data_IF_036506759710
#
_entry.id   IF_036506759710
#
_cell.length_a   1.000
_cell.length_b   1.000
_cell.length_c   1.000
_cell.angle_alpha   90.00
_cell.angle_beta   90.00
_cell.angle_gamma   90.00
#
_symmetry.space_group_name_H-M   'P 1'
#
loop_
_entity.id
_entity.type
_entity.pdbx_description
1 polymer ?
#
# COMPACT_ATOMS: atom_id res chain seq x y z
N UNK A 1 -36.02 -4.79 17.34
CA UNK A 1 -34.95 -4.87 17.89
C UNK A 1 -33.72 -3.63 17.27
N UNK A 2 -33.41 -2.30 18.00
CA UNK A 2 -32.38 -1.23 17.18
C UNK A 2 -31.04 -2.32 16.92
N UNK A 3 -30.56 -3.19 15.67
CA UNK A 3 -29.48 -3.44 15.53
C UNK A 3 -28.64 -2.47 15.89
N UNK A 4 -27.60 -2.26 16.81
CA UNK A 4 -26.19 -1.27 16.93
C UNK A 4 -25.71 -1.34 15.87
N UNK A 5 -25.23 0.31 15.15
CA UNK A 5 -24.51 0.67 14.15
C UNK A 5 -23.32 0.10 14.27
N UNK A 6 -22.32 -0.21 15.37
CA UNK A 6 -21.53 -0.95 15.69
C UNK A 6 -21.21 -1.76 16.69
N UNK A 7 -20.48 -3.14 16.46
CA UNK A 7 -20.59 -4.42 17.26
C UNK A 7 -19.23 -4.42 17.06
N UNK A 8 -18.81 -5.48 18.53
CA UNK A 8 -17.06 -5.27 19.23
C UNK A 8 -16.36 -6.67 18.58
N UNK A 9 -15.81 -6.55 17.84
CA UNK A 9 -14.79 -7.86 17.06
C UNK A 9 -14.59 -8.81 18.87
N UNK A 10 -14.53 -9.95 18.00
CA UNK A 10 -14.16 -10.90 19.23
C UNK A 10 -12.19 -10.79 19.65
N UNK A 11 -12.55 -11.31 20.59
CA UNK A 11 -10.91 -10.96 21.47
C UNK A 11 -9.87 -12.00 20.30
N UNK A 12 -10.27 -12.94 19.74
CA UNK A 12 -9.14 -13.73 18.99
C UNK A 12 -9.13 -12.83 17.40
N UNK A 13 -10.05 -11.82 17.23
CA UNK A 13 -9.96 -11.10 16.13
C UNK A 13 -9.01 -10.24 15.82
N UNK A 14 -9.16 -9.50 17.09
CA UNK A 14 -8.48 -8.25 17.74
C UNK A 14 -7.39 -8.28 18.15
N UNK A 15 -6.73 -9.78 18.56
CA UNK A 15 -5.27 -10.31 18.92
C UNK A 15 -4.48 -10.61 17.68
N UNK A 16 -4.81 -11.69 16.74
CA UNK A 16 -4.44 -11.47 15.26
C UNK A 16 -4.68 -10.06 14.25
N UNK A 17 -5.15 -9.44 14.49
CA UNK A 17 -5.66 -7.93 14.11
C UNK A 17 -3.99 -6.95 14.38
N UNK A 18 -3.88 -7.05 15.68
CA UNK A 18 -2.78 -6.57 16.16
C UNK A 18 -1.31 -7.18 16.17
N UNK A 19 -1.62 -8.61 16.01
CA UNK A 19 0.04 -9.11 15.51
C UNK A 19 0.16 -8.86 13.65
N UNK A 20 -0.52 -8.89 13.21
CA UNK A 20 -0.82 -8.75 11.54
C UNK A 20 -0.34 -7.36 11.38
N UNK A 21 -0.50 -6.32 12.24
CA UNK A 21 -0.46 -4.72 11.98
C UNK A 21 1.05 -4.85 12.68
N UNK A 22 1.56 -5.34 13.57
CA UNK A 22 2.83 -5.51 14.11
C UNK A 22 3.59 -5.49 13.23
N UNK A 23 3.55 -7.05 12.52
CA UNK A 23 3.71 -7.69 11.11
C UNK A 23 4.34 -6.49 10.15
N UNK A 24 3.25 -5.86 9.85
CA UNK A 24 3.08 -4.90 8.67
C UNK A 24 4.41 -3.16 8.67
N UNK A 25 4.44 -3.29 10.41
CA UNK A 25 5.20 -2.53 10.93
C UNK A 25 6.66 -2.49 10.55
N UNK A 26 7.07 -3.94 10.54
CA UNK A 26 8.38 -4.15 10.21
C UNK A 26 9.08 -4.10 8.65
N UNK A 27 7.95 -3.66 7.50
CA UNK A 27 7.53 -3.33 6.47
C UNK A 27 8.98 -2.04 6.21
N UNK A 28 10.00 -2.50 5.09
CA UNK A 28 10.71 -1.05 4.94
C UNK A 28 10.17 -1.06 3.20
N UNK A 29 9.42 -1.93 2.60
CA UNK A 29 9.11 -1.53 1.47
C UNK A 29 7.66 -2.33 1.27
N UNK A 30 6.82 -1.96 0.59
CA UNK A 30 5.38 -2.61 -0.08
C UNK A 30 5.42 -3.58 -1.46
N UNK A 31 5.78 -4.25 -1.27
CA UNK A 31 5.71 -4.79 -2.95
C UNK A 31 4.19 -4.95 -3.80
N UNK A 32 5.09 -4.03 -4.26
CA UNK A 32 3.26 -3.51 -5.36
C UNK A 32 2.73 -4.99 -5.97
N UNK A 33 1.26 -4.97 -6.40
CA UNK A 33 0.97 -6.32 -6.84
C UNK A 33 0.70 -7.68 -5.34
N UNK A 34 1.04 -8.34 -6.11
CA UNK A 34 1.07 -9.58 -5.21
C UNK A 34 2.57 -10.03 -4.94
N UNK A 35 3.01 -10.81 -3.57
CA UNK A 35 3.96 -10.91 -2.77
C UNK A 35 5.39 -11.66 -4.10
N UNK A 36 4.52 -12.52 -5.19
CA UNK A 36 5.17 -13.02 -5.88
C UNK A 36 5.90 -14.15 -5.81
N UNK A 37 7.17 -14.52 -6.73
CA UNK A 37 8.46 -15.23 -6.08
C UNK A 37 9.65 -14.97 -7.05
N UNK A 38 11.05 -15.59 -6.18
CA UNK A 38 11.63 -15.13 -7.13
C UNK A 38 12.23 -16.22 -7.90
N UNK A 39 12.76 -16.03 -9.14
CA UNK A 39 12.91 -16.65 -9.99
C UNK A 39 13.83 -16.58 -11.42
N UNK A 40 14.76 -17.63 -11.66
CA UNK A 40 15.91 -16.85 -12.27
C UNK A 40 14.73 -17.36 -13.75
N UNK A 41 16.14 -16.32 -14.89
CA UNK A 41 15.29 -16.16 -16.19
C UNK A 41 16.84 -16.30 -17.13
N UNK A 42 16.82 -16.38 -18.51
CA UNK A 42 17.56 -16.50 -19.37
C UNK A 42 17.42 -15.23 -20.43
N UNK A 43 18.15 -14.65 -20.75
CA UNK A 43 18.03 -13.96 -22.40
C UNK A 43 19.35 -13.68 -22.59
N UNK A 44 19.61 -14.38 -24.24
CA UNK A 44 20.87 -13.61 -24.63
C UNK A 44 21.91 -14.11 -23.99
N UNK A 45 21.74 -15.71 -24.00
CA UNK A 45 23.43 -16.65 -22.65
C UNK A 45 23.28 -16.20 -21.55
N UNK A 46 22.68 -14.72 -21.24
CA UNK A 46 22.58 -14.16 -19.83
C UNK A 46 21.65 -14.69 -18.74
N UNK A 47 21.91 -15.35 -17.41
CA UNK A 47 20.80 -15.52 -16.76
C UNK A 47 20.80 -14.38 -15.67
N UNK A 48 19.96 -13.96 -15.08
CA UNK A 48 19.22 -12.75 -14.16
C UNK A 48 18.29 -13.12 -13.36
N UNK A 49 18.08 -12.57 -12.15
CA UNK A 49 16.59 -12.75 -10.90
C UNK A 49 16.03 -11.88 -11.34
N UNK A 50 14.83 -12.40 -11.31
CA UNK A 50 13.30 -11.44 -11.32
C UNK A 50 12.38 -12.06 -10.10
N UNK A 51 12.09 -11.15 -9.73
CA UNK A 51 10.24 -11.54 -9.10
C UNK A 51 9.32 -11.81 -10.06
N UNK A 52 8.64 -12.63 -9.91
CA UNK A 52 7.37 -12.87 -11.17
C UNK A 52 6.37 -12.67 -10.08
N UNK A 53 5.50 -11.90 -10.29
CA UNK A 53 4.31 -11.62 -9.78
C UNK A 53 3.55 -11.23 -10.50
N UNK A 54 1.73 -10.79 -10.16
CA UNK A 54 0.54 -10.57 -10.65
C UNK A 54 0.31 -9.29 -10.25
N UNK A 55 0.16 -8.14 -11.21
CA UNK A 55 -0.15 -7.13 -10.57
C UNK A 55 -1.41 -6.31 -10.37
N UNK A 56 -1.44 -4.78 -10.03
CA UNK A 56 -2.47 -4.70 -9.80
C UNK A 56 -3.65 -4.35 -10.71
N UNK A 57 -3.53 -4.71 -12.08
CA UNK A 57 -4.12 -4.66 -13.04
C UNK A 57 -4.42 -6.25 -13.93
N UNK A 58 -3.95 -6.83 -12.85
CA UNK A 58 -3.98 -8.44 -13.16
C UNK A 58 -3.51 -9.03 -14.23
N UNK A 59 -2.34 -8.23 -14.53
CA UNK A 59 -1.27 -8.83 -15.58
C UNK A 59 0.02 -9.65 -15.04
N UNK A 60 0.12 -10.61 -15.05
CA UNK A 60 1.24 -11.16 -14.71
C UNK A 60 2.59 -10.77 -15.47
N UNK A 61 3.58 -10.11 -14.80
CA UNK A 61 5.09 -9.44 -14.96
C UNK A 61 6.10 -10.52 -14.30
N UNK A 62 7.35 -9.68 -14.44
CA UNK A 62 8.47 -9.87 -14.09
C UNK A 62 9.18 -8.57 -13.55
N UNK A 63 9.93 -8.47 -11.81
CA UNK A 63 10.57 -7.46 -11.56
C UNK A 63 11.82 -7.69 -11.91
N UNK A 64 12.98 -7.06 -12.31
CA UNK A 64 14.26 -6.82 -12.66
C UNK A 64 14.85 -6.84 -11.34
N UNK A 65 15.87 -7.75 -11.09
CA UNK A 65 16.44 -7.59 -9.64
C UNK A 65 17.83 -7.67 -9.80
N UNK A 66 18.32 -8.17 -11.23
CA UNK A 66 19.91 -8.37 -11.30
C UNK A 66 20.67 -9.65 -11.82
N UNK A 67 21.62 -9.20 -12.24
CA UNK A 67 22.13 -10.55 -13.42
C UNK A 67 22.78 -11.00 -12.63
N UNK A 68 22.74 -12.76 -12.70
CA UNK A 68 23.51 -13.69 -11.57
C UNK A 68 24.70 -13.58 -11.47
N UNK A 69 25.41 -13.39 -12.38
CA UNK A 69 26.94 -12.45 -11.99
C UNK A 69 27.60 -11.87 -11.18
N UNK A 70 26.60 -11.06 -10.90
CA UNK A 70 27.03 -9.60 -10.40
C UNK A 70 25.87 -9.49 -8.98
N UNK A 71 24.63 -9.81 -8.82
CA UNK A 71 23.97 -10.03 -7.62
C UNK A 71 24.40 -10.37 -6.13
N UNK A 72 24.67 -10.06 -5.24
CA UNK A 72 25.02 -10.56 -3.97
C UNK A 72 24.23 -11.55 -3.45
N UNK A 73 24.66 -12.54 -2.80
CA UNK A 73 23.82 -13.25 -1.82
C UNK A 73 23.30 -12.48 -0.64
N UNK A 74 23.06 -11.39 -0.05
CA UNK A 74 22.55 -10.60 0.75
C UNK A 74 21.76 -9.81 0.19
N UNK A 75 21.73 -9.53 -1.08
CA UNK A 75 20.27 -9.21 -1.96
C UNK A 75 19.34 -9.93 -2.33
N UNK A 76 20.07 -10.94 -2.70
CA UNK A 76 18.72 -12.35 -2.94
C UNK A 76 18.71 -12.65 -1.61
N UNK A 77 18.91 -12.85 -0.61
CA UNK A 77 18.21 -12.98 1.07
C UNK A 77 17.56 -12.14 1.43
N UNK A 78 17.68 -10.79 1.18
CA UNK A 78 16.62 -9.31 1.56
C UNK A 78 15.18 -9.71 0.45
N UNK A 79 15.70 -9.89 -0.77
CA UNK A 79 14.54 -10.32 -1.47
C UNK A 79 13.76 -11.29 -1.20
N UNK A 80 14.08 -12.07 -0.69
CA UNK A 80 13.75 -13.42 0.07
C UNK A 80 12.68 -13.66 1.43
N UNK A 81 13.19 -12.45 1.96
CA UNK A 81 13.08 -12.39 3.47
C UNK A 81 11.32 -11.37 2.85
N UNK A 82 11.56 -10.14 1.92
CA UNK A 82 10.50 -8.99 2.00
C UNK A 82 9.36 -10.06 1.45
N UNK A 83 9.61 -10.70 0.32
CA UNK A 83 8.54 -11.70 -0.67
C UNK A 83 7.82 -12.97 0.67
N UNK A 84 8.88 -13.46 1.24
CA UNK A 84 7.68 -14.07 2.59
C UNK A 84 7.11 -13.45 3.81
N UNK A 85 7.57 -12.07 3.77
CA UNK A 85 7.01 -10.64 4.94
C UNK A 85 5.40 -10.71 4.41
N UNK A 86 6.01 -10.19 2.62
CA UNK A 86 4.71 -9.96 1.95
C UNK A 86 3.27 -10.92 2.17
N UNK A 87 4.12 -12.77 1.77
CA UNK A 87 2.86 -13.72 2.10
C UNK A 87 2.02 -13.56 3.28
N UNK A 88 3.45 -13.60 4.50
CA UNK A 88 2.71 -13.72 5.52
C UNK A 88 1.81 -12.52 5.50
N UNK A 89 1.70 -11.28 5.12
CA UNK A 89 0.73 -10.74 5.74
C UNK A 89 -0.35 -10.55 4.78
N UNK A 90 -0.32 -11.02 3.59
CA UNK A 90 -0.99 -11.00 2.42
C UNK A 90 -2.12 -12.72 2.96
N UNK A 91 -1.57 -13.20 3.80
CA UNK A 91 -2.20 -14.71 4.76
C UNK A 91 -3.53 -13.71 5.81
N UNK A 92 -2.41 -12.95 6.47
CA UNK A 92 -2.91 -12.36 8.02
C UNK A 92 -3.96 -11.70 7.41
N UNK A 93 -3.56 -10.77 6.27
CA UNK A 93 -5.01 -9.69 5.81
C UNK A 93 -6.28 -10.80 5.48
N UNK A 94 -6.04 -12.01 4.22
CA UNK A 94 -7.08 -12.42 4.05
C UNK A 94 -7.97 -13.29 5.65
N UNK A 95 -7.19 -13.74 6.19
CA UNK A 95 -7.61 -14.26 8.22
C UNK A 95 -8.76 -13.08 8.26
N UNK A 96 -8.13 -11.83 8.30
CA UNK A 96 -8.71 -10.66 8.93
C UNK A 96 -10.07 -10.49 8.40
N UNK A 97 -10.17 -10.64 6.88
CA UNK A 97 -11.19 -10.59 6.05
C UNK A 97 -12.55 -11.75 6.76
N UNK A 98 -11.62 -12.65 6.75
CA UNK A 98 -12.82 -14.11 7.44
C UNK A 98 -13.66 -13.28 8.37
N UNK A 99 -13.10 -12.43 9.67
CA UNK A 99 -13.46 -12.03 10.29
C UNK A 99 -13.98 -10.99 10.64
N UNK A 100 -14.44 -10.40 9.61
CA UNK A 100 -14.80 -8.72 8.59
C UNK A 100 -14.62 -8.12 9.19
N UNK A 101 -13.30 -7.62 9.20
CA UNK A 101 -12.52 -6.68 9.36
C UNK A 101 -12.33 -5.52 8.03
N UNK A 102 -12.75 -4.71 8.08
CA UNK A 102 -12.53 -3.53 7.19
C UNK A 102 -11.12 -3.33 5.72
N UNK A 103 -11.48 -3.63 4.66
CA UNK A 103 -11.09 -3.87 3.51
C UNK A 103 -10.80 -2.89 2.81
N UNK A 104 -9.47 -2.64 1.92
CA UNK A 104 -9.64 -1.67 1.12
C UNK A 104 -9.34 -2.29 -0.37
N UNK A 105 -10.19 -1.92 -1.53
CA UNK A 105 -10.15 -2.67 -2.87
C UNK A 105 -8.78 -2.63 -3.54
N UNK A 106 -7.88 -3.56 -4.16
CA UNK A 106 -6.96 -3.04 -4.70
C UNK A 106 -6.58 -2.40 -5.12
N UNK A 107 -7.51 -1.35 -5.99
CA UNK A 107 -6.95 -0.26 -6.83
C UNK A 107 -6.43 1.03 -6.01
N UNK A 108 -6.97 1.54 -4.81
CA UNK A 108 -6.75 2.16 -3.78
C UNK A 108 -5.50 1.59 -2.88
N UNK A 109 -5.62 0.19 -2.77
CA UNK A 109 -4.15 -0.08 -2.20
C UNK A 109 -2.97 -0.12 -2.95
N UNK A 110 -3.01 -0.11 -3.91
CA UNK A 110 -2.00 0.54 -5.22
C UNK A 110 -1.36 1.38 -4.98
N UNK A 111 -2.23 2.41 -4.70
CA UNK A 111 -2.14 3.77 -4.51
C UNK A 111 -1.36 3.97 -3.18
N UNK A 112 -1.38 3.59 -2.26
CA UNK A 112 -1.38 3.64 -1.11
C UNK A 112 0.17 2.80 -0.82
N UNK A 113 0.24 2.01 -1.82
CA UNK A 113 1.96 1.24 -1.81
C UNK A 113 3.05 2.10 -2.32
N UNK A 114 2.06 2.84 -3.28
CA UNK A 114 3.14 3.70 -4.05
C UNK A 114 3.45 5.68 -2.89
N UNK A 115 2.37 5.85 -2.14
CA UNK A 115 2.99 6.53 -1.18
C UNK A 115 3.73 6.31 0.03
N UNK A 116 3.54 5.08 0.71
CA UNK A 116 4.29 4.51 1.39
C UNK A 116 5.70 4.25 1.25
N UNK A 117 6.23 3.57 -0.31
CA UNK A 117 7.05 3.42 -1.12
C UNK A 117 8.05 4.48 -1.12
N UNK A 118 7.35 5.53 -1.41
CA UNK A 118 7.67 7.03 -1.81
C UNK A 118 8.14 7.72 -0.88
N UNK A 119 7.96 7.07 0.58
CA UNK A 119 7.97 7.65 1.79
C UNK A 119 7.03 8.93 1.72
N UNK A 120 6.27 9.08 1.26
CA UNK A 120 5.16 10.30 1.55
C UNK A 120 4.80 10.43 2.67
N UNK A 121 4.28 9.26 3.58
CA UNK A 121 3.60 9.38 4.85
C UNK A 121 4.82 9.34 5.73
N UNK A 122 6.05 9.24 5.72
CA UNK A 122 6.59 9.18 6.72
C UNK A 122 6.90 11.32 6.52
N UNK A 123 6.72 11.49 5.06
CA UNK A 123 6.97 12.82 4.69
C UNK A 123 5.71 13.96 5.04
N UNK A 124 4.88 13.30 5.91
CA UNK A 124 3.42 13.88 6.64
C UNK A 124 2.94 13.67 5.92
N UNK A 125 2.32 13.40 4.65
CA UNK A 125 1.03 12.64 4.07
C UNK A 125 0.44 11.68 5.30
N UNK A 126 -0.96 12.26 5.50
CA UNK A 126 -1.45 11.58 6.36
C UNK A 126 -3.25 10.96 5.19
N UNK A 127 -3.80 10.01 5.56
CA UNK A 127 -4.91 9.02 4.73
C UNK A 127 -5.91 10.25 5.58
N UNK A 128 -6.88 10.32 5.04
CA UNK A 128 -8.36 10.86 6.06
C UNK A 128 -9.23 10.36 5.35
N UNK A 129 -10.38 10.81 5.44
CA UNK A 129 -12.27 10.27 4.66
C UNK A 129 -12.26 8.60 4.89
N UNK A 130 -12.93 7.63 3.87
CA UNK A 130 -13.22 6.93 3.90
C UNK A 130 -12.61 5.37 4.26
N UNK A 131 -11.53 5.55 3.75
CA UNK A 131 -10.18 4.51 4.05
C UNK A 131 -9.19 4.45 5.48
N UNK A 132 -9.37 6.30 5.92
CA UNK A 132 -9.19 6.39 7.47
C UNK A 132 -10.17 5.72 7.65
N UNK A 133 -11.08 6.11 7.61
CA UNK A 133 -12.12 5.87 8.82
C UNK A 133 -12.86 4.06 9.34
N UNK A 134 -12.14 3.24 8.15
CA UNK A 134 -12.38 1.77 7.90
C UNK A 134 -11.29 1.27 8.70
N UNK A 135 -9.90 1.78 8.28
CA UNK A 135 -8.57 1.62 9.57
C UNK A 135 -8.93 1.70 10.94
N UNK A 136 -9.70 3.23 11.25
CA UNK A 136 -10.32 3.10 12.41
C UNK A 136 -10.81 2.56 13.49
N UNK A 137 -11.92 1.92 12.63
CA UNK A 137 -12.73 0.70 12.68
C UNK A 137 -12.03 -0.52 13.49
N UNK A 138 -10.92 -0.85 12.62
CA UNK A 138 -10.44 -2.15 12.42
C UNK A 138 -9.49 -1.86 13.76
N UNK A 139 -8.70 -0.70 14.03
CA UNK A 139 -7.95 0.03 15.35
C UNK A 139 -8.70 -0.53 16.98
N UNK A 140 -9.89 0.21 16.06
CA UNK A 140 -11.24 -0.08 17.65
C UNK A 140 -11.52 -1.66 17.98
N UNK A 141 -11.53 -2.31 16.86
CA UNK A 141 -12.26 -3.92 17.31
C UNK A 141 -13.39 -3.44 17.00
N UNK A 142 -13.66 -2.73 16.36
CA UNK A 142 -15.27 -2.22 15.70
C UNK A 142 -15.50 -2.82 14.13
N UNK A 143 -16.77 -3.97 13.92
CA UNK A 143 -17.54 -3.62 12.47
C UNK A 143 -18.54 -2.43 12.50
N UNK A 144 -18.69 -2.15 11.44
CA UNK A 144 -20.05 -1.44 11.11
C UNK A 144 -19.97 -1.80 9.90
N UNK A 145 -21.65 -1.59 9.39
CA UNK A 145 -21.52 -1.46 7.53
C UNK A 145 -20.61 -0.97 6.85
N UNK A 146 -20.62 -2.25 5.89
CA UNK A 146 -19.18 -1.69 4.82
C UNK A 146 -19.49 -0.27 4.00
N UNK A 147 -18.36 0.09 4.44
CA UNK A 147 -18.25 1.28 3.28
C UNK A 147 -17.95 0.83 1.54
N UNK A 148 -18.01 1.35 0.63
CA UNK A 148 -17.75 1.55 -0.58
C UNK A 148 -17.06 3.06 -1.32
N UNK A 149 -15.69 3.05 -1.40
CA UNK A 149 -15.48 4.14 -2.53
C UNK A 149 -14.35 3.92 -3.41
N UNK A 150 -14.30 4.55 -4.08
CA UNK A 150 -13.03 4.32 -5.10
C UNK A 150 -12.25 5.44 -5.15
N UNK A 151 -12.29 6.52 -4.15
CA UNK A 151 -11.50 7.68 -4.16
C UNK A 151 -10.67 7.23 -2.73
N UNK A 152 -9.23 8.09 -3.00
CA UNK A 152 -8.62 8.20 -1.69
C UNK A 152 -8.52 10.06 -1.24
N UNK A 153 -8.84 9.81 0.37
CA UNK A 153 -8.60 11.22 0.55
C UNK A 153 -7.38 10.85 1.64
N UNK A 154 -6.51 12.49 0.97
CA UNK A 154 -5.31 12.85 1.64
C UNK A 154 -5.19 14.13 2.46
N UNK A 155 -4.20 14.09 3.08
CA UNK A 155 -4.34 15.55 4.09
C UNK A 155 -2.63 15.91 4.51
N UNK A 156 -2.33 17.04 4.43
CA UNK A 156 -1.04 17.38 4.95
C UNK A 156 -1.07 18.69 5.76
N UNK A 157 -0.74 18.82 7.10
CA UNK A 157 -0.48 19.82 7.63
C UNK A 157 0.89 21.39 6.57
N UNK A 158 1.78 20.46 6.37
CA UNK A 158 2.83 21.46 5.67
C UNK A 158 3.50 20.79 4.32
N UNK A 159 4.16 21.51 3.78
CA UNK A 159 4.87 20.85 2.24
C UNK A 159 5.57 19.82 2.45
N UNK A 160 5.24 18.49 2.01
CA UNK A 160 6.15 17.12 1.72
C UNK A 160 7.43 17.37 2.02
N UNK A 161 8.02 17.48 2.71
CA UNK A 161 9.56 17.21 2.91
C UNK A 161 10.04 15.91 2.74
N UNK A 162 10.23 16.07 1.10
CA UNK A 162 10.03 13.86 0.11
C UNK A 162 11.79 14.23 -0.32
N UNK A 163 12.94 13.62 0.41
CA UNK A 163 14.10 13.41 -0.57
C UNK A 163 13.83 12.47 -1.94
N UNK A 164 13.65 13.01 -3.11
CA UNK A 164 13.35 12.33 -4.47
C UNK A 164 14.39 11.66 -5.16
N UNK A 165 14.91 10.98 -5.67
CA UNK A 165 15.53 10.68 -7.01
C UNK A 165 15.83 11.49 -7.83
N UNK A 166 17.02 11.83 -7.95
CA UNK A 166 17.56 12.49 -9.23
C UNK A 166 17.00 12.58 -10.51
N UNK A 167 15.84 13.57 -10.90
CA UNK A 167 15.18 14.13 -11.91
C UNK A 167 13.91 13.85 -11.54
N UNK A 168 13.48 13.77 -10.44
CA UNK A 168 11.58 14.11 -9.36
C UNK A 168 11.86 14.75 -8.91
N UNK A 169 10.90 16.01 -8.65
CA UNK A 169 10.53 17.26 -7.70
C UNK A 169 9.39 16.80 -6.94
N UNK A 170 9.31 17.31 -6.29
CA UNK A 170 8.17 16.98 -4.89
C UNK A 170 6.85 17.49 -5.71
N UNK A 171 6.88 18.83 -6.59
CA UNK A 171 6.03 19.31 -7.38
C UNK A 171 6.04 18.29 -8.71
N UNK A 172 6.61 17.07 -9.15
CA UNK A 172 6.39 16.67 -9.95
C UNK A 172 5.10 15.09 -9.50
N UNK A 173 5.78 14.99 -7.93
CA UNK A 173 4.85 13.62 -7.36
C UNK A 173 2.95 15.04 -7.00
N UNK A 174 3.28 15.51 -7.00
CA UNK A 174 1.66 16.57 -6.58
C UNK A 174 1.69 17.62 -7.95
N UNK A 175 1.87 17.63 -9.26
CA UNK A 175 1.45 18.64 -9.79
C UNK A 175 0.52 18.72 -10.54
N UNK A 176 -0.14 16.86 -10.30
CA UNK A 176 -1.49 17.16 -10.75
C UNK A 176 -2.68 17.26 -9.57
N UNK A 177 -1.94 17.53 -8.06
CA UNK A 177 -2.63 18.42 -7.14
C UNK A 177 -2.96 19.89 -6.74
N UNK A 178 -2.86 20.38 -8.06
CA UNK A 178 -2.60 21.73 -8.07
C UNK A 178 -4.34 22.03 -7.28
N UNK A 179 -3.80 24.11 -6.69
CA UNK A 179 -4.65 24.42 -5.81
C UNK A 179 -5.65 24.06 -4.59
N UNK A 180 -6.22 24.96 -3.62
CA UNK A 180 -6.52 24.18 -2.58
C UNK A 180 -7.37 22.87 -2.68
N UNK A 181 -7.02 22.20 -2.09
CA UNK A 181 -8.23 20.37 -2.58
C UNK A 181 -8.39 20.35 -4.20
N UNK A 182 -7.35 19.82 -4.46
CA UNK A 182 -7.26 19.16 -6.04
C UNK A 182 -7.55 17.42 -5.84
N UNK A 183 -8.46 17.28 -6.98
CA UNK A 183 -8.63 15.76 -7.04
C UNK A 183 -7.95 15.25 -8.14
N UNK A 184 -7.30 14.45 -8.16
CA UNK A 184 -6.10 13.71 -9.47
C UNK A 184 -6.74 12.46 -9.91
N UNK A 185 -6.34 12.18 -10.81
CA UNK A 185 -6.55 10.76 -11.24
C UNK A 185 -5.30 10.35 -11.90
N UNK A 186 -4.52 8.99 -11.27
CA UNK A 186 -3.57 8.77 -11.59
C UNK A 186 -3.81 7.82 -12.96
N UNK A 187 -2.52 8.04 -13.69
CA UNK A 187 -2.37 7.63 -14.98
C UNK A 187 -2.29 6.14 -15.09
N UNK A 188 -3.15 5.10 -16.03
CA UNK A 188 -2.79 3.81 -16.10
C UNK A 188 -3.83 2.98 -14.94
N UNK A 189 -4.94 3.68 -14.30
CA UNK A 189 -5.67 2.71 -13.74
C UNK A 189 -7.00 3.94 -14.26
N UNK A 190 -7.84 3.13 -14.66
CA UNK A 190 -9.34 3.71 -15.24
C UNK A 190 -9.73 4.26 -13.50
N UNK A 191 -10.47 5.52 -13.12
CA UNK A 191 -10.82 6.12 -12.19
C UNK A 191 -10.66 6.00 -10.85
N UNK A 192 -9.71 6.27 -10.49
CA UNK A 192 -9.24 6.15 -9.35
C UNK A 192 -8.97 7.75 -8.85
N UNK A 193 -9.88 8.46 -8.26
CA UNK A 193 -9.86 9.93 -7.83
C UNK A 193 -8.60 10.26 -6.47
N UNK A 194 -7.75 10.92 -6.25
CA UNK A 194 -7.24 11.02 -5.42
C UNK A 194 -7.32 12.54 -4.79
N UNK A 195 -7.67 12.52 -3.73
CA UNK A 195 -8.39 13.82 -3.15
C UNK A 195 -7.12 14.34 -2.47
N UNK A 196 -6.55 15.50 -1.98
CA UNK A 196 -5.41 16.15 -1.56
C UNK A 196 -6.01 17.51 -1.06
N UNK A 197 -6.34 17.13 0.57
CA UNK A 197 -6.63 18.25 1.59
C UNK A 197 -4.81 19.41 2.08
N UNK A 198 -4.82 20.42 1.79
CA UNK A 198 -4.18 21.36 1.76
C UNK A 198 -4.83 22.76 2.74
N UNK A 199 -3.85 22.68 3.72
CA UNK A 199 -4.25 24.03 4.38
C UNK A 199 -4.41 25.58 3.49
N UNK A 200 -5.48 26.25 4.19
CA UNK A 200 -6.01 27.71 3.59
C UNK A 200 -5.13 28.48 3.58
N UNK A 201 -4.90 29.68 2.66
CA UNK A 201 -4.05 30.68 3.08
C UNK A 201 -4.70 31.32 4.15
N UNK A 202 -3.60 31.54 5.45
CA UNK A 202 -3.84 32.40 6.34
C UNK A 202 -4.23 33.80 5.74
#
# INVERSE_FOLDING_TARGET
>A
MPVGLYRKQDPAGQSKYQSTKDLAGRQERVLPGTPGILKQRTQSGKKYWVREYIRADSKKTDEYIGPESSISKTQIAKWTSQIDLAKALAAGSASLRLFGYQRIDRKPAAVIEVFFNRGLIQGGLVLVGSHAYGALLNELGLFAPGYRTGDIDVARASRLTVALPVGLSPQDVLKETGKPSASFMLPGADGIAVDLLVPGKQ
#
